data_IF_183543827235
#
_entry.id   IF_183543827235
#
_cell.length_a   1.000
_cell.length_b   1.000
_cell.length_c   1.000
_cell.angle_alpha   90.00
_cell.angle_beta   90.00
_cell.angle_gamma   90.00
#
_symmetry.space_group_name_H-M   'P 1'
#
loop_
_entity.id
_entity.type
_entity.pdbx_description
1 polymer ?
#
# COMPACT_ATOMS: atom_id res chain seq x y z
N UNK A 1 -12.88 -16.26 36.63
CA UNK A 1 -14.29 -15.98 37.37
C UNK A 1 -15.44 -15.60 36.76
N UNK A 2 -15.36 -14.97 35.56
CA UNK A 2 -16.16 -14.24 34.74
C UNK A 2 -17.16 -15.61 33.83
N UNK A 3 -17.10 -16.74 33.98
CA UNK A 3 -17.69 -17.77 33.45
C UNK A 3 -18.74 -18.41 34.07
N UNK A 4 -18.61 -18.69 35.23
CA UNK A 4 -18.85 -19.08 36.67
C UNK A 4 -20.43 -18.23 36.77
N UNK A 5 -20.53 -17.09 37.17
CA UNK A 5 -20.99 -16.02 37.28
C UNK A 5 -22.55 -16.28 35.75
N UNK A 6 -22.14 -16.22 35.04
CA UNK A 6 -23.21 -16.22 33.89
C UNK A 6 -23.52 -17.85 33.42
N UNK A 7 -23.32 -18.89 33.99
CA UNK A 7 -23.99 -20.07 34.25
C UNK A 7 -24.25 -20.58 35.17
N UNK A 8 -24.50 -20.00 36.49
CA UNK A 8 -25.20 -20.33 37.69
C UNK A 8 -24.77 -22.18 37.98
N UNK A 9 -23.62 -22.53 37.58
CA UNK A 9 -23.34 -23.80 37.70
C UNK A 9 -21.89 -23.92 38.64
N UNK A 10 -22.01 -25.10 39.57
CA UNK A 10 -20.47 -25.31 40.30
C UNK A 10 -19.76 -25.08 39.60
N UNK A 11 -17.94 -24.69 40.06
CA UNK A 11 -16.99 -25.64 39.87
C UNK A 11 -16.59 -26.85 39.20
N UNK A 12 -17.40 -27.98 39.57
CA UNK A 12 -17.16 -29.49 39.10
C UNK A 12 -17.69 -29.42 37.86
N UNK A 13 -19.09 -28.65 38.05
CA UNK A 13 -20.08 -28.94 36.31
C UNK A 13 -18.83 -27.90 35.05
N UNK A 14 -18.41 -26.88 35.76
CA UNK A 14 -18.08 -26.51 34.57
C UNK A 14 -16.97 -26.86 34.00
N UNK A 15 -15.97 -27.24 34.68
CA UNK A 15 -14.96 -28.36 34.78
C UNK A 15 -15.13 -29.69 33.50
N UNK A 16 -15.94 -30.24 33.98
CA UNK A 16 -16.55 -31.43 33.37
C UNK A 16 -17.29 -31.08 32.42
N UNK A 17 -17.93 -30.23 32.03
CA UNK A 17 -18.39 -29.72 30.75
C UNK A 17 -17.60 -29.38 29.74
N UNK A 18 -16.55 -28.17 30.20
CA UNK A 18 -15.23 -27.99 29.62
C UNK A 18 -14.16 -29.24 28.72
N UNK A 19 -14.30 -30.25 30.05
CA UNK A 19 -13.35 -31.29 29.10
C UNK A 19 -14.55 -32.11 27.89
N UNK A 20 -15.71 -32.40 28.04
CA UNK A 20 -16.57 -32.71 27.21
C UNK A 20 -16.55 -31.98 25.99
N UNK A 21 -17.03 -30.21 26.38
CA UNK A 21 -16.24 -29.75 24.88
C UNK A 21 -15.10 -29.68 24.11
N UNK A 22 -13.99 -29.88 25.09
CA UNK A 22 -12.48 -30.00 24.53
C UNK A 22 -12.46 -31.39 23.99
N UNK A 23 -13.19 -32.57 24.17
CA UNK A 23 -13.56 -34.16 23.92
C UNK A 23 -13.63 -33.76 22.35
N UNK A 24 -15.00 -32.70 22.00
CA UNK A 24 -15.93 -32.83 21.13
C UNK A 24 -14.99 -31.90 19.65
N UNK A 25 -14.00 -30.83 19.99
CA UNK A 25 -13.61 -29.97 19.54
C UNK A 25 -12.36 -30.48 19.00
N UNK A 26 -11.49 -31.76 20.15
CA UNK A 26 -10.44 -32.58 19.30
C UNK A 26 -10.98 -33.81 18.60
N UNK A 27 -12.36 -34.83 18.84
CA UNK A 27 -12.77 -35.43 17.78
C UNK A 27 -13.00 -35.17 16.22
N UNK A 28 -13.66 -33.81 16.30
CA UNK A 28 -13.97 -33.26 15.30
C UNK A 28 -13.34 -32.09 14.77
N UNK A 29 -11.95 -32.02 15.42
CA UNK A 29 -10.99 -30.89 14.65
C UNK A 29 -10.59 -30.82 13.27
N UNK A 30 -10.69 -31.89 12.80
CA UNK A 30 -10.61 -31.68 11.05
C UNK A 30 -11.98 -31.04 10.56
N UNK A 31 -12.69 -31.13 10.77
CA UNK A 31 -13.91 -30.17 10.82
C UNK A 31 -13.86 -29.12 10.99
N UNK A 32 -13.03 -28.04 11.65
CA UNK A 32 -12.71 -27.25 11.75
C UNK A 32 -11.73 -26.62 10.59
N UNK A 33 -12.07 -25.87 10.05
CA UNK A 33 -11.46 -24.94 8.98
C UNK A 33 -10.76 -23.95 9.44
N UNK A 34 -9.48 -24.21 9.55
CA UNK A 34 -8.76 -23.30 10.18
C UNK A 34 -7.59 -22.77 8.96
N UNK A 35 -7.82 -21.77 8.47
CA UNK A 35 -7.59 -21.24 7.36
C UNK A 35 -7.30 -19.47 7.11
N UNK A 36 -6.37 -18.78 6.62
CA UNK A 36 -5.70 -17.63 6.71
C UNK A 36 -7.19 -16.84 6.04
N UNK A 37 -7.57 -15.73 6.14
CA UNK A 37 -8.65 -14.73 5.62
C UNK A 37 -8.54 -14.98 4.48
N UNK A 38 -7.09 -14.50 3.68
CA UNK A 38 -7.40 -14.75 1.93
C UNK A 38 -7.54 -15.94 1.80
N UNK A 39 -7.21 -17.42 2.20
CA UNK A 39 -7.78 -18.66 1.76
C UNK A 39 -9.32 -19.19 1.73
N UNK A 40 -9.39 -17.92 2.75
CA UNK A 40 -11.01 -18.07 2.92
C UNK A 40 -11.89 -17.39 1.78
N UNK A 41 -11.48 -16.41 1.20
CA UNK A 41 -12.01 -15.39 0.24
C UNK A 41 -11.57 -16.18 -0.84
N UNK A 42 -10.38 -16.49 -1.03
CA UNK A 42 -10.35 -17.30 -2.41
C UNK A 42 -11.30 -18.41 -2.91
N UNK A 43 -11.83 -19.08 -1.80
CA UNK A 43 -12.42 -20.36 -2.31
C UNK A 43 -13.49 -19.73 -1.83
N UNK A 44 -14.44 -19.17 -1.41
CA UNK A 44 -15.74 -18.15 -1.78
C UNK A 44 -15.88 -17.78 -3.20
N UNK A 45 -14.91 -16.93 -3.46
CA UNK A 45 -15.20 -16.52 -4.56
C UNK A 45 -14.76 -17.62 -6.00
N UNK A 46 -14.31 -18.69 -5.67
CA UNK A 46 -13.94 -19.24 -6.87
C UNK A 46 -15.23 -20.39 -6.73
N UNK A 47 -15.92 -20.46 -5.86
CA UNK A 47 -17.03 -20.91 -5.70
C UNK A 47 -18.20 -20.60 -6.40
N UNK A 48 -18.19 -19.37 -6.38
CA UNK A 48 -19.01 -18.12 -6.66
C UNK A 48 -18.44 -17.94 -8.67
N UNK A 49 -17.36 -18.16 -8.66
CA UNK A 49 -16.97 -18.21 -10.12
C UNK A 49 -17.83 -19.13 -11.01
N UNK A 50 -17.70 -20.54 -10.15
CA UNK A 50 -18.25 -21.56 -10.77
C UNK A 50 -20.07 -21.74 -11.28
N UNK A 51 -20.09 -20.93 -9.85
CA UNK A 51 -21.43 -20.99 -9.91
C UNK A 51 -22.11 -20.06 -10.68
N UNK A 52 -21.71 -18.92 -10.76
CA UNK A 52 -22.00 -18.01 -12.27
C UNK A 52 -21.55 -18.61 -13.91
N UNK A 53 -21.05 -18.88 -13.85
CA UNK A 53 -20.34 -20.19 -15.39
C UNK A 53 -19.39 -19.38 -15.79
N UNK A 54 -18.44 -18.42 -15.05
CA UNK A 54 -17.30 -18.00 -15.80
C UNK A 54 -16.85 -18.64 -16.00
N UNK A 55 -15.74 -18.11 -17.11
CA UNK A 55 -14.75 -19.11 -17.61
C UNK A 55 -13.94 -19.53 -16.60
N UNK A 56 -13.34 -20.89 -16.76
CA UNK A 56 -12.22 -21.43 -15.95
C UNK A 56 -11.10 -20.79 -15.87
N UNK A 57 -10.67 -19.99 -16.78
CA UNK A 57 -9.11 -18.94 -16.74
C UNK A 57 -9.26 -17.69 -15.75
N UNK A 58 -10.37 -17.82 -15.32
CA UNK A 58 -10.43 -16.29 -14.52
C UNK A 58 -9.40 -16.44 -12.96
N UNK A 59 -8.43 -16.25 -13.31
CA UNK A 59 -7.06 -15.72 -12.65
C UNK A 59 -7.90 -14.90 -11.15
N UNK A 60 -8.12 -15.57 -9.87
CA UNK A 60 -8.47 -14.46 -8.64
C UNK A 60 -6.50 -13.86 -8.22
N UNK A 61 -6.62 -12.51 -8.49
CA UNK A 61 -5.52 -12.24 -7.76
C UNK A 61 -5.48 -11.63 -6.49
N UNK A 62 -5.24 -11.67 -5.44
CA UNK A 62 -5.19 -11.02 -4.17
C UNK A 62 -4.17 -10.19 -3.62
N UNK A 63 -3.17 -10.33 -4.30
CA UNK A 63 -2.00 -9.44 -4.20
C UNK A 63 -2.00 -8.36 -5.19
N UNK A 64 -2.01 -7.11 -4.14
CA UNK A 64 -2.07 -5.75 -5.26
C UNK A 64 -0.77 -5.79 -5.81
N UNK A 65 0.10 -6.36 -5.77
CA UNK A 65 1.74 -6.01 -6.29
C UNK A 65 1.74 -6.58 -7.77
N UNK A 66 1.05 -7.66 -7.58
CA UNK A 66 1.10 -8.12 -9.07
C UNK A 66 0.38 -7.79 -10.23
N UNK A 67 -0.88 -7.51 -9.30
CA UNK A 67 -2.09 -6.37 -10.43
C UNK A 67 -1.21 -4.94 -11.00
N UNK A 68 -0.53 -4.10 -10.21
CA UNK A 68 -0.04 -3.04 -9.74
C UNK A 68 1.37 -3.45 -10.65
N UNK A 69 1.81 -4.02 -10.81
CA UNK A 69 3.17 -4.39 -11.72
C UNK A 69 2.42 -4.60 -13.36
N UNK A 70 1.92 -5.47 -12.96
CA UNK A 70 1.11 -5.45 -14.91
C UNK A 70 0.60 -4.42 -15.38
N UNK A 71 -0.30 -3.68 -14.39
CA UNK A 71 -1.22 -2.53 -15.00
C UNK A 71 -0.17 -1.45 -15.23
N UNK A 72 1.05 -1.02 -14.67
CA UNK A 72 2.07 -0.47 -14.68
C UNK A 72 2.68 -0.51 -15.97
N UNK A 73 3.22 -1.81 -16.36
CA UNK A 73 3.21 -2.51 -17.24
C UNK A 73 3.13 -2.14 -18.71
N UNK A 74 1.45 -2.19 -19.04
CA UNK A 74 0.38 -2.15 -20.04
C UNK A 74 0.29 -0.84 -20.13
N UNK A 75 0.28 -0.05 -18.63
CA UNK A 75 0.18 1.90 -19.16
C UNK A 75 1.29 2.10 -19.91
N UNK A 76 2.77 1.26 -19.93
CA UNK A 76 3.78 1.72 -20.09
C UNK A 76 3.80 1.38 -21.92
N UNK A 77 3.43 0.33 -22.15
CA UNK A 77 3.78 -0.59 -23.38
C UNK A 77 1.86 0.52 -24.25
N UNK A 78 1.27 1.09 -23.84
CA UNK A 78 0.51 1.81 -24.32
C UNK A 78 0.67 3.22 -24.41
N UNK A 79 1.84 3.85 -23.90
CA UNK A 79 2.09 5.23 -24.45
C UNK A 79 3.17 5.51 -25.75
N UNK A 80 2.28 6.09 -26.17
CA UNK A 80 2.48 6.33 -27.86
C UNK A 80 3.45 7.77 -27.57
N UNK A 81 4.18 7.93 -28.47
CA UNK A 81 5.59 9.02 -28.71
C UNK A 81 4.58 10.59 -28.34
N UNK A 82 3.21 10.69 -28.49
CA UNK A 82 3.10 12.19 -28.46
C UNK A 82 2.18 11.99 -27.50
N UNK A 83 1.82 11.09 -26.56
CA UNK A 83 1.09 10.99 -25.36
C UNK A 83 1.47 12.35 -24.57
N UNK A 84 0.78 13.48 -23.99
CA UNK A 84 0.85 14.35 -22.89
C UNK A 84 1.57 13.66 -21.50
N UNK A 85 1.28 12.77 -21.35
CA UNK A 85 1.40 11.53 -19.90
C UNK A 85 3.15 11.05 -20.11
N UNK A 86 3.40 10.68 -21.50
CA UNK A 86 4.65 10.34 -21.66
C UNK A 86 5.64 11.81 -21.74
N UNK A 87 5.27 12.74 -22.12
CA UNK A 87 5.91 14.17 -22.00
C UNK A 87 6.66 14.55 -20.37
N UNK A 88 4.76 14.14 -19.60
CA UNK A 88 5.22 14.36 -18.45
C UNK A 88 6.42 13.54 -17.56
N UNK A 89 6.30 12.44 -17.92
CA UNK A 89 6.97 11.33 -17.54
C UNK A 89 8.46 11.75 -17.67
N UNK A 90 9.13 11.67 -18.87
CA UNK A 90 10.14 12.34 -19.26
C UNK A 90 10.94 13.39 -18.60
N UNK A 91 9.63 14.29 -18.35
CA UNK A 91 10.41 15.90 -17.31
C UNK A 91 10.57 15.13 -16.35
N UNK A 92 9.57 14.01 -15.28
CA UNK A 92 10.00 13.79 -14.41
C UNK A 92 11.43 13.47 -14.29
N UNK A 93 11.60 12.18 -14.92
CA UNK A 93 12.85 11.67 -15.72
C UNK A 93 14.37 12.73 -15.63
N UNK A 94 14.15 13.57 -16.34
CA UNK A 94 15.41 14.46 -16.58
C UNK A 94 15.51 15.57 -15.42
N UNK A 95 14.46 15.32 -14.38
CA UNK A 95 14.52 16.39 -13.51
C UNK A 95 15.75 15.74 -12.17
N UNK A 96 14.84 13.99 -12.19
CA UNK A 96 15.77 13.03 -11.49
C UNK A 96 17.20 12.60 -11.95
N UNK A 97 17.28 12.79 -12.66
CA UNK A 97 18.91 12.10 -13.38
C UNK A 97 19.74 13.41 -12.91
N UNK A 98 19.18 14.68 -13.30
CA UNK A 98 20.11 15.38 -12.61
C UNK A 98 20.06 16.01 -11.23
N UNK A 99 19.59 15.00 -10.21
CA UNK A 99 19.76 14.18 -8.95
C UNK A 99 21.10 13.22 -8.83
N UNK A 100 21.94 12.80 -9.55
CA UNK A 100 22.85 11.93 -10.08
C UNK A 100 22.37 10.55 -9.60
N UNK A 101 21.41 9.78 -9.34
CA UNK A 101 20.39 8.49 -9.00
C UNK A 101 20.60 7.69 -10.18
N UNK A 102 21.15 6.21 -10.25
CA UNK A 102 21.30 5.08 -10.99
C UNK A 102 19.48 4.72 -10.91
N UNK A 103 18.91 5.18 -12.23
CA UNK A 103 17.89 5.40 -12.57
C UNK A 103 16.60 4.13 -12.75
N UNK A 104 15.81 3.81 -12.47
CA UNK A 104 14.75 2.87 -12.77
C UNK A 104 13.24 3.21 -12.61
N UNK A 105 12.95 3.97 -13.64
CA UNK A 105 11.05 4.55 -14.28
C UNK A 105 10.61 3.37 -13.67
N UNK A 106 10.68 2.27 -14.17
CA UNK A 106 9.71 1.15 -13.77
C UNK A 106 9.32 0.79 -12.36
N UNK A 107 10.28 0.34 -11.70
CA UNK A 107 10.70 0.33 -10.40
C UNK A 107 10.42 1.69 -9.36
N UNK A 108 10.36 2.90 -10.26
CA UNK A 108 9.73 4.24 -9.13
C UNK A 108 8.21 4.44 -9.72
N UNK A 109 7.90 4.30 -10.66
CA UNK A 109 6.10 4.00 -10.92
C UNK A 109 5.34 3.05 -10.51
N UNK A 110 6.10 2.08 -10.20
CA UNK A 110 5.22 0.86 -9.33
C UNK A 110 5.30 1.48 -7.85
N UNK A 111 6.60 1.78 -7.12
CA UNK A 111 6.38 2.39 -5.85
C UNK A 111 5.84 3.13 -5.75
N UNK A 112 5.20 3.60 -6.62
CA UNK A 112 4.72 5.49 -6.69
C UNK A 112 3.18 4.37 -6.38
N UNK A 113 2.98 4.42 -7.80
CA UNK A 113 2.05 3.35 -8.10
C UNK A 113 0.75 2.87 -6.34
N UNK A 114 1.72 1.85 -5.82
CA UNK A 114 1.52 1.40 -4.43
C UNK A 114 1.06 1.90 -3.47
N UNK A 115 1.27 3.97 -3.55
CA UNK A 115 0.45 4.41 -3.18
C UNK A 115 -0.68 4.78 -2.46
N UNK A 116 -1.13 4.12 -4.43
CA UNK A 116 -2.91 4.03 -4.07
C UNK A 116 -3.71 3.05 -3.23
N UNK A 117 -3.06 1.88 -2.60
CA UNK A 117 -3.15 1.09 -1.72
C UNK A 117 -2.75 1.85 0.29
N UNK A 118 -2.09 2.78 0.10
CA UNK A 118 -1.67 2.91 1.48
C UNK A 118 -3.20 3.85 2.07
N UNK A 119 -3.12 3.49 3.36
CA UNK A 119 -4.36 3.57 4.13
C UNK A 119 -4.25 5.63 4.04
N UNK A 120 -3.50 5.85 4.12
CA UNK A 120 -3.55 7.31 4.36
C UNK A 120 -3.80 8.20 2.49
N UNK A 121 -3.93 7.29 1.60
CA UNK A 121 -3.83 7.52 0.18
C UNK A 121 -5.72 7.04 0.17
N UNK A 122 -6.35 6.22 1.13
CA UNK A 122 -7.40 5.83 0.85
C UNK A 122 -8.52 6.73 2.14
N UNK A 123 -7.88 7.09 2.95
CA UNK A 123 -8.78 8.31 3.54
C UNK A 123 -8.75 9.77 3.14
N UNK A 124 -7.99 10.04 2.27
CA UNK A 124 -7.62 11.24 1.75
C UNK A 124 -7.59 11.61 0.41
N UNK A 125 -7.52 10.65 -0.69
CA UNK A 125 -7.91 10.20 -1.65
C UNK A 125 -8.37 11.16 -2.58
N UNK A 126 -9.28 11.14 -1.85
CA UNK A 126 -10.63 12.34 -2.62
C UNK A 126 -10.37 13.72 -2.66
N UNK A 127 -10.17 14.07 -1.65
CA UNK A 127 -9.65 15.19 -1.35
C UNK A 127 -9.11 15.90 -2.23
N UNK A 128 -7.25 15.03 -2.19
CA UNK A 128 -6.48 15.26 -3.06
C UNK A 128 -6.65 15.12 -4.60
N UNK A 129 -7.27 14.29 -4.69
CA UNK A 129 -7.86 14.32 -6.52
C UNK A 129 -8.82 15.51 -6.25
N UNK A 130 -9.82 16.17 -5.81
CA UNK A 130 -10.02 17.62 -5.55
C UNK A 130 -8.72 19.04 -6.50
N UNK A 131 -8.09 18.70 -5.56
CA UNK A 131 -6.88 19.50 -5.16
C UNK A 131 -6.17 19.32 -7.02
N UNK A 132 -5.82 17.97 -6.64
CA UNK A 132 -5.12 18.40 -8.24
C UNK A 132 -5.75 17.80 -9.20
N UNK A 133 -7.11 18.59 -9.64
CA UNK A 133 -7.68 18.82 -10.71
C UNK A 133 -7.52 20.00 -11.30
N UNK A 134 -7.03 20.69 -10.16
CA UNK A 134 -6.05 22.18 -11.36
C UNK A 134 -4.59 21.49 -11.50
N UNK A 135 -4.47 21.76 -12.85
CA UNK A 135 -2.98 21.38 -13.36
C UNK A 135 -2.04 22.31 -12.81
N UNK A 136 -2.22 23.57 -12.22
CA UNK A 136 -1.35 24.34 -11.54
C UNK A 136 -0.70 23.80 -10.39
N UNK A 137 -1.41 23.12 -9.41
CA UNK A 137 -1.55 22.17 -8.47
C UNK A 137 -0.15 21.95 -8.40
N UNK A 138 0.14 20.64 -8.85
CA UNK A 138 1.57 20.23 -8.92
C UNK A 138 2.93 21.28 -9.01
N UNK A 139 2.62 21.66 -9.92
CA UNK A 139 3.52 23.22 -10.42
C UNK A 139 3.99 23.53 -9.62
N UNK A 140 2.93 24.60 -8.78
CA UNK A 140 3.22 25.98 -7.97
C UNK A 140 3.82 24.95 -6.53
N UNK A 141 3.17 23.66 -5.94
CA UNK A 141 3.76 22.88 -4.95
C UNK A 141 5.47 22.34 -5.28
N UNK A 142 5.65 22.18 -6.43
CA UNK A 142 7.11 21.90 -6.97
C UNK A 142 8.08 23.09 -6.52
N UNK A 143 7.25 24.25 -7.25
CA UNK A 143 7.87 25.84 -7.05
C UNK A 143 8.40 25.77 -5.43
N UNK A 144 7.33 25.79 -5.03
CA UNK A 144 7.45 26.07 -3.36
C UNK A 144 8.43 24.89 -2.23
N UNK A 145 8.22 23.70 -3.12
CA UNK A 145 9.32 22.79 -2.09
C UNK A 145 10.70 23.19 -2.51
N UNK A 146 11.30 23.45 -4.35
CA UNK A 146 12.32 23.77 -4.58
C UNK A 146 12.94 25.02 -4.41
N UNK A 147 11.92 26.48 -3.91
CA UNK A 147 12.19 27.35 -2.85
C UNK A 147 12.54 27.00 -1.50
N UNK A 148 12.19 26.04 -0.60
CA UNK A 148 12.09 25.79 0.32
C UNK A 148 13.93 25.07 0.52
N UNK A 149 13.75 23.90 -0.90
CA UNK A 149 14.70 23.08 -0.50
C UNK A 149 16.26 24.25 -0.52
N UNK A 150 16.15 25.03 -1.93
CA UNK A 150 16.95 25.99 -1.80
C UNK A 150 17.73 27.16 -0.13
N UNK A 151 16.56 27.40 0.04
CA UNK A 151 16.72 28.29 1.60
C UNK A 151 17.22 27.47 2.14
N UNK A 152 16.89 25.97 2.71
CA UNK A 152 17.78 25.44 3.51
C UNK A 152 18.70 25.33 3.14
N UNK A 153 19.49 25.14 2.08
CA UNK A 153 20.85 24.81 1.64
C UNK A 153 21.76 25.53 2.05
N UNK A 154 20.74 26.84 1.86
CA UNK A 154 21.56 28.34 1.81
C UNK A 154 21.66 28.93 3.41
N UNK A 155 20.96 28.33 4.16
CA UNK A 155 20.97 28.41 5.48
C UNK A 155 22.34 27.28 6.25
N UNK A 156 22.44 26.19 5.57
CA UNK A 156 23.56 24.83 5.94
C UNK A 156 24.71 25.61 5.49
N UNK A 157 24.72 25.72 3.98
CA UNK A 157 25.86 26.45 3.78
C UNK A 157 26.82 27.82 4.86
N UNK A 158 25.68 29.05 4.86
CA UNK A 158 25.93 29.76 6.01
C UNK A 158 26.78 29.52 7.07
N UNK A 159 26.16 28.12 7.91
CA UNK A 159 26.08 27.65 9.28
C UNK A 159 27.41 26.88 9.23
N UNK A 160 27.64 26.43 7.87
CA UNK A 160 28.84 25.32 7.94
C UNK A 160 29.86 26.57 7.79
N UNK A 161 30.32 27.41 6.71
CA UNK A 161 31.23 28.69 7.08
C UNK A 161 31.27 29.65 8.12
N UNK A 162 30.52 29.64 8.79
CA UNK A 162 30.60 30.45 10.22
C UNK A 162 31.19 29.41 11.16
N UNK A 163 30.56 28.14 11.42
CA UNK A 163 31.23 27.22 12.07
C UNK A 163 33.19 26.65 12.04
N UNK A 164 33.58 27.24 10.79
CA UNK A 164 34.93 26.96 10.04
C UNK A 164 35.64 27.93 10.43
N UNK A 165 34.83 29.08 10.62
CA UNK A 165 36.01 30.50 11.15
C UNK A 165 35.90 31.08 12.62
N UNK A 166 35.62 29.86 13.69
CA UNK A 166 36.11 30.15 14.92
C UNK A 166 36.68 29.25 15.96
N UNK A 167 37.63 28.91 14.84
CA UNK A 167 39.21 27.92 15.42
C UNK A 167 40.48 28.78 15.23
N UNK A 168 39.93 29.98 14.93
CA UNK A 168 41.74 30.46 15.25
C UNK A 168 41.59 31.85 16.23
N UNK A 169 41.33 31.59 17.19
CA UNK A 169 42.40 32.46 18.31
C UNK A 169 43.19 31.72 19.34
#
# INVERSE_FOLDING_TARGET
TCIRENLNKSEKEVREAAGKALGHIIHDYASFRVETIDSFFQSVLRNLTRELGLSPNLTIILTNAEVLSDAVNAMIEKLEPNSPVLLQLLDYINEKIADDKRWNILNEVKKFGMNIFSEEYMEKGEELHQQLKNPATIKDYRHELNAMKNAANRDWTVKSRSRIGLGSQ
#
